data_IF_195354936563
#
_entry.id   IF_195354936563
#
_cell.length_a   1.000
_cell.length_b   1.000
_cell.length_c   1.000
_cell.angle_alpha   90.00
_cell.angle_beta   90.00
_cell.angle_gamma   90.00
#
_symmetry.space_group_name_H-M   'P 1'
#
loop_
_entity.id
_entity.type
_entity.pdbx_description
1 polymer ?
#
# COMPACT_ATOMS: atom_id res chain seq x y z
N UNK A 1 -16.76 -0.32 13.37
CA UNK A 1 -16.90 0.42 12.29
C UNK A 1 -18.47 -0.46 11.46
N UNK A 2 -18.64 -1.46 11.93
CA UNK A 2 -19.15 -3.01 11.21
C UNK A 2 -20.75 -2.80 11.46
N UNK A 3 -21.29 -1.82 13.04
CA UNK A 3 -22.96 -1.67 13.52
C UNK A 3 -22.94 0.02 13.44
N UNK A 4 -22.65 0.52 12.75
CA UNK A 4 -23.21 1.70 12.34
C UNK A 4 -24.17 2.16 11.00
N UNK A 5 -25.45 1.85 11.55
CA UNK A 5 -26.57 2.23 10.27
C UNK A 5 -26.19 2.87 9.50
N UNK A 6 -25.04 3.81 9.27
CA UNK A 6 -24.98 4.33 7.89
C UNK A 6 -23.78 4.11 6.90
N UNK A 7 -23.29 2.47 7.68
CA UNK A 7 -22.40 1.77 6.73
C UNK A 7 -23.68 0.67 5.90
N UNK A 8 -24.81 0.16 6.49
CA UNK A 8 -25.58 -0.49 5.68
C UNK A 8 -25.92 -0.47 4.60
N UNK A 9 -25.99 1.20 3.88
CA UNK A 9 -26.31 1.53 3.18
C UNK A 9 -24.92 1.88 1.80
N UNK A 10 -23.57 0.99 2.32
CA UNK A 10 -22.69 1.17 1.21
C UNK A 10 -22.34 0.05 0.92
N UNK A 11 -22.76 -0.58 -0.30
CA UNK A 11 -22.62 -1.73 -1.44
C UNK A 11 -21.43 -1.56 -1.88
N UNK A 12 -20.50 -2.45 -1.65
CA UNK A 12 -19.20 -2.42 -2.95
C UNK A 12 -19.53 -2.69 -4.68
N UNK A 13 -19.00 -1.80 -5.12
CA UNK A 13 -19.49 -1.76 -7.03
C UNK A 13 -19.51 -3.60 -7.01
N UNK A 14 -20.61 -4.24 -7.93
CA UNK A 14 -20.45 -5.34 -8.17
C UNK A 14 -19.31 -6.53 -9.24
N UNK A 15 -18.93 -5.25 -9.99
CA UNK A 15 -17.89 -5.68 -10.98
C UNK A 15 -16.60 -5.36 -10.15
N UNK A 16 -15.96 -4.19 -9.27
CA UNK A 16 -15.15 -4.17 -8.31
C UNK A 16 -15.08 -5.61 -7.45
N UNK A 17 -16.20 -5.81 -6.19
CA UNK A 17 -15.94 -6.59 -5.59
C UNK A 17 -15.58 -8.15 -6.43
N UNK A 18 -16.49 -8.33 -7.53
CA UNK A 18 -15.88 -9.72 -8.21
C UNK A 18 -14.63 -9.93 -8.78
N UNK A 19 -13.74 -8.65 -9.26
CA UNK A 19 -12.34 -8.61 -9.55
C UNK A 19 -11.42 -8.75 -8.37
N UNK A 20 -12.00 -7.90 -7.21
CA UNK A 20 -10.85 -8.52 -5.97
C UNK A 20 -10.41 -9.48 -5.82
N UNK A 21 -12.40 -10.16 -5.67
CA UNK A 21 -12.75 -12.06 -4.97
C UNK A 21 -11.42 -13.03 -6.07
N UNK A 22 -11.33 -12.64 -7.44
CA UNK A 22 -11.19 -13.48 -8.45
C UNK A 22 -9.74 -13.44 -8.05
N UNK A 23 -9.16 -11.98 -7.93
CA UNK A 23 -7.61 -12.04 -7.69
C UNK A 23 -7.44 -12.67 -6.24
N UNK A 24 -8.47 -12.12 -5.60
CA UNK A 24 -7.52 -12.94 -4.06
C UNK A 24 -7.54 -14.44 -4.39
N UNK A 25 -8.56 -15.33 -4.48
CA UNK A 25 -8.65 -16.65 -4.91
C UNK A 25 -7.48 -16.98 -5.25
N UNK A 26 -6.56 -16.58 -6.26
CA UNK A 26 -5.32 -16.41 -7.15
C UNK A 26 -4.25 -17.04 -5.95
N UNK A 27 -4.35 -16.31 -4.85
CA UNK A 27 -3.34 -16.13 -3.87
C UNK A 27 -3.74 -17.06 -2.47
N UNK A 28 -5.05 -17.30 -1.80
CA UNK A 28 -5.62 -18.64 -1.60
C UNK A 28 -6.69 -19.02 -1.76
N UNK A 29 -6.62 -20.39 -1.85
CA UNK A 29 -7.95 -20.88 -2.28
C UNK A 29 -9.68 -20.58 -1.70
N UNK A 30 -9.39 -20.25 -0.18
CA UNK A 30 -10.26 -20.77 0.74
C UNK A 30 -10.34 -19.17 1.05
N UNK A 31 -10.67 -17.73 -0.37
CA UNK A 31 -11.06 -16.74 0.49
C UNK A 31 -12.86 -16.20 0.02
N UNK A 32 -13.28 -15.91 1.36
CA UNK A 32 -14.78 -15.51 1.11
C UNK A 32 -15.27 -14.28 0.85
N UNK A 33 -16.38 -13.09 0.69
CA UNK A 33 -16.49 -12.04 0.84
C UNK A 33 -17.74 -12.43 1.89
N UNK A 34 -17.29 -11.48 3.33
CA UNK A 34 -18.39 -11.79 4.05
C UNK A 34 -19.76 -10.36 4.36
N UNK A 35 -19.70 -9.18 3.36
CA UNK A 35 -20.34 -8.63 3.18
C UNK A 35 -20.20 -6.78 3.96
N UNK A 36 -20.33 -5.96 3.48
CA UNK A 36 -20.69 -4.81 3.75
C UNK A 36 -18.89 -3.16 3.06
N UNK A 37 -18.59 -3.59 4.08
CA UNK A 37 -17.23 -3.27 3.46
C UNK A 37 -15.77 -4.41 3.93
N UNK A 38 -15.15 -4.43 2.78
CA UNK A 38 -14.49 -5.53 2.37
C UNK A 38 -12.91 -4.74 3.77
N UNK A 39 -12.87 -5.01 4.59
CA UNK A 39 -11.69 -5.10 5.25
C UNK A 39 -10.74 -6.11 4.97
N UNK A 40 -9.89 -5.95 4.48
CA UNK A 40 -8.92 -6.94 4.08
C UNK A 40 -7.54 -7.00 4.32
N UNK A 41 -7.10 -7.92 5.06
CA UNK A 41 -5.22 -7.95 5.25
C UNK A 41 -4.50 -8.40 3.88
N UNK A 42 -3.66 -7.69 3.47
CA UNK A 42 -2.73 -8.66 2.23
C UNK A 42 -1.36 -9.03 2.92
N UNK A 43 -0.91 -10.29 3.85
CA UNK A 43 0.12 -10.67 4.23
C UNK A 43 1.44 -11.03 3.38
N UNK A 44 1.83 -10.24 3.48
CA UNK A 44 3.50 -10.10 2.52
C UNK A 44 4.91 -10.19 3.34
N UNK A 45 4.43 -11.81 3.40
CA UNK A 45 5.71 -12.30 4.39
C UNK A 45 6.76 -12.72 4.18
N UNK A 46 6.98 -12.59 2.94
CA UNK A 46 8.39 -12.70 2.39
C UNK A 46 8.94 -11.46 1.88
N UNK A 47 8.18 -9.93 1.69
CA UNK A 47 8.73 -8.58 2.16
C UNK A 47 9.47 -8.25 2.63
N UNK A 48 10.71 -7.84 2.75
CA UNK A 48 11.47 -7.29 3.09
C UNK A 48 11.92 -6.27 3.07
N UNK A 49 11.59 -5.05 4.69
CA UNK A 49 11.60 -3.28 4.58
C UNK A 49 12.98 -3.06 4.04
N UNK A 50 13.76 -2.51 3.77
CA UNK A 50 14.64 -1.73 3.12
C UNK A 50 14.60 -0.53 4.00
N UNK A 51 15.82 0.37 4.90
CA UNK A 51 16.02 1.42 5.37
C UNK A 51 16.87 1.93 4.69
N UNK A 52 16.54 3.19 3.98
CA UNK A 52 17.54 4.53 3.26
C UNK A 52 18.43 4.65 4.20
N UNK A 53 20.12 4.30 4.03
CA UNK A 53 20.81 5.13 5.13
C UNK A 53 21.01 6.61 5.05
N UNK A 54 20.09 7.70 4.09
CA UNK A 54 20.41 9.05 3.75
C UNK A 54 19.25 9.42 4.63
N UNK A 55 17.75 9.09 4.40
CA UNK A 55 16.88 10.05 4.51
C UNK A 55 16.40 9.04 5.91
N UNK A 56 16.75 7.78 6.06
CA UNK A 56 15.94 6.88 6.86
C UNK A 56 14.56 6.40 6.36
N UNK A 57 14.08 6.80 5.19
CA UNK A 57 12.88 6.34 4.82
C UNK A 57 13.01 5.02 4.50
N UNK A 58 11.97 4.30 4.13
CA UNK A 58 11.54 2.58 4.05
C UNK A 58 10.81 2.58 3.08
N UNK A 59 11.45 1.41 2.14
CA UNK A 59 10.78 0.50 1.03
C UNK A 59 10.79 -0.92 1.39
N UNK A 60 9.66 -1.16 0.65
CA UNK A 60 9.38 -2.71 0.82
C UNK A 60 8.63 -3.07 -0.92
N UNK A 61 9.81 -3.93 -1.88
CA UNK A 61 9.25 -3.99 -2.71
C UNK A 61 8.54 -5.48 -2.67
N UNK A 62 8.40 -6.46 -2.20
CA UNK A 62 7.35 -7.32 -2.09
C UNK A 62 6.34 -6.39 -1.72
N UNK A 63 5.81 -6.02 -1.10
CA UNK A 63 4.54 -4.89 -1.09
C UNK A 63 4.36 -4.39 -1.88
N UNK A 64 5.36 -3.40 -2.92
CA UNK A 64 4.92 -3.20 -4.26
C UNK A 64 4.35 -3.84 -4.99
N UNK A 65 5.41 -5.49 -5.43
CA UNK A 65 5.06 -6.72 -6.38
C UNK A 65 3.66 -6.82 -6.32
N UNK A 66 2.80 -7.03 -5.10
CA UNK A 66 1.41 -7.75 -4.59
C UNK A 66 0.60 -6.50 -4.79
N UNK A 67 0.96 -5.36 -4.36
CA UNK A 67 -0.20 -4.29 -4.80
C UNK A 67 -0.11 -4.09 -6.03
N UNK A 68 0.83 -3.74 -7.03
CA UNK A 68 1.15 -3.45 -8.45
C UNK A 68 0.08 -4.97 -9.22
N UNK A 69 0.21 -5.93 -8.71
CA UNK A 69 -0.48 -6.87 -9.01
C UNK A 69 -1.90 -6.90 -9.18
N UNK A 70 -2.36 -6.76 -7.86
CA UNK A 70 -3.81 -6.46 -7.74
C UNK A 70 -4.00 -5.68 -8.52
N UNK A 71 -3.48 -4.07 -8.44
CA UNK A 71 -3.76 -2.71 -9.12
C UNK A 71 -3.95 -2.75 -10.91
N UNK A 72 -3.39 -4.01 -11.28
CA UNK A 72 -3.32 -4.39 -12.86
C UNK A 72 -4.21 -5.06 -13.13
N UNK A 73 -4.69 -6.25 -12.91
CA UNK A 73 -6.15 -6.95 -12.69
C UNK A 73 -7.05 -6.01 -12.53
N UNK A 74 -7.27 -4.88 -11.20
CA UNK A 74 -8.36 -4.44 -11.35
C UNK A 74 -8.67 -3.26 -12.20
N UNK A 75 -7.71 -2.61 -13.38
CA UNK A 75 -7.79 -2.13 -14.25
C UNK A 75 -7.93 -2.40 -15.66
N UNK A 76 -7.34 -3.61 -15.67
CA UNK A 76 -7.06 -4.54 -17.08
C UNK A 76 -8.81 -5.10 -16.62
N UNK A 77 -9.31 -5.47 -15.32
CA UNK A 77 -10.97 -6.21 -15.45
C UNK A 77 -11.75 -5.09 -15.32
N UNK A 78 -11.41 -3.57 -15.98
CA UNK A 78 -12.01 -2.70 -15.57
C UNK A 78 -12.93 -2.22 -14.09
N UNK A 79 -12.45 -2.70 -12.99
CA UNK A 79 -13.20 -2.46 -11.70
C UNK A 79 -12.86 -1.61 -11.05
N UNK A 80 -11.73 -0.29 -11.47
CA UNK A 80 -11.79 1.14 -11.02
C UNK A 80 -12.41 1.88 -11.98
N UNK A 81 -13.41 1.07 -12.77
CA UNK A 81 -14.00 2.61 -13.56
C UNK A 81 -15.05 3.19 -12.70
N UNK A 82 -15.37 4.45 -12.50
CA UNK A 82 -16.07 5.57 -11.67
C UNK A 82 -15.53 5.05 -10.55
N UNK A 83 -14.57 4.58 -9.87
CA UNK A 83 -14.20 4.41 -8.40
C UNK A 83 -12.97 5.26 -8.16
N UNK A 84 -13.27 5.96 -6.82
CA UNK A 84 -11.99 6.21 -6.61
C UNK A 84 -10.93 5.00 -5.53
N UNK A 85 -10.03 4.94 -6.05
CA UNK A 85 -8.96 4.84 -5.49
C UNK A 85 -7.63 5.04 -5.36
N UNK A 86 -6.92 4.68 -4.26
CA UNK A 86 -5.63 5.01 -3.86
C UNK A 86 -4.67 4.37 -3.01
N UNK A 87 -3.44 4.37 -2.97
CA UNK A 87 -2.51 3.80 -2.10
C UNK A 87 -1.85 4.53 -1.25
N UNK A 88 -1.86 4.46 0.04
CA UNK A 88 -1.46 5.63 0.75
C UNK A 88 -0.08 4.51 1.98
N UNK A 89 0.72 4.63 1.70
CA UNK A 89 2.50 4.30 1.98
C UNK A 89 2.67 4.75 3.19
N UNK A 90 3.17 4.63 4.49
CA UNK A 90 3.64 5.54 5.42
C UNK A 90 5.08 5.93 5.10
N UNK A 91 5.81 5.57 4.15
CA UNK A 91 6.91 6.11 3.84
C UNK A 91 7.10 6.61 3.03
N UNK A 92 8.22 7.97 2.72
CA UNK A 92 8.26 8.35 1.60
C UNK A 92 8.99 7.79 0.11
N UNK A 93 10.36 6.81 0.44
CA UNK A 93 10.64 5.74 -0.32
C UNK A 93 9.86 4.92 -0.94
N UNK A 94 8.95 4.13 -0.30
CA UNK A 94 7.88 3.22 -0.65
C UNK A 94 6.76 4.23 -1.29
N UNK A 95 6.65 5.54 -1.15
CA UNK A 95 5.75 6.30 -2.20
C UNK A 95 6.35 6.66 -3.38
N UNK A 96 7.80 6.84 -3.60
CA UNK A 96 8.51 6.74 -5.09
C UNK A 96 8.19 5.44 -5.97
N UNK A 97 8.55 4.39 -5.11
CA UNK A 97 8.52 3.11 -5.71
C UNK A 97 6.96 2.53 -6.32
N UNK A 98 5.72 2.78 -5.63
CA UNK A 98 4.62 3.15 -6.07
C UNK A 98 4.68 4.00 -7.26
N UNK A 99 5.13 5.56 -7.27
CA UNK A 99 4.65 5.89 -8.49
C UNK A 99 5.46 5.48 -9.56
N UNK A 100 6.73 5.12 -9.10
CA UNK A 100 7.48 4.46 -10.30
C UNK A 100 6.74 3.32 -11.16
N UNK A 101 6.95 2.46 -10.15
CA UNK A 101 5.70 1.35 -10.87
C UNK A 101 4.02 1.70 -11.01
N UNK A 102 3.59 2.83 -11.13
CA UNK A 102 2.63 3.22 -11.56
C UNK A 102 3.05 4.04 -13.12
N UNK A 103 3.90 4.53 -13.00
CA UNK A 103 4.31 5.24 -14.48
C UNK A 103 4.59 3.95 -15.24
N UNK A 104 5.30 2.82 -15.07
CA UNK A 104 5.44 1.45 -15.70
C UNK A 104 4.46 1.32 -16.36
N UNK A 105 3.14 0.43 -15.79
CA UNK A 105 2.09 0.17 -15.81
C UNK A 105 1.05 0.97 -16.01
N UNK A 106 1.31 2.47 -16.26
CA UNK A 106 0.69 3.39 -17.50
C UNK A 106 1.25 3.38 -18.66
N UNK A 107 2.33 3.25 -19.16
CA UNK A 107 3.13 2.63 -20.26
C UNK A 107 2.60 1.37 -20.82
N UNK A 108 2.69 0.69 -20.16
CA UNK A 108 2.36 -0.84 -20.40
C UNK A 108 0.98 -0.83 -21.06
N UNK A 109 0.31 -0.24 -20.27
CA UNK A 109 -1.26 -0.43 -20.65
C UNK A 109 -1.72 0.79 -21.41
N UNK A 110 -1.13 1.42 -21.90
CA UNK A 110 -1.66 3.29 -22.65
C UNK A 110 -2.58 3.29 -22.02
N UNK A 111 -2.88 4.15 -20.81
CA UNK A 111 -3.47 4.65 -19.75
C UNK A 111 -2.73 5.94 -19.56
N UNK A 112 -3.71 6.94 -19.80
CA UNK A 112 -3.27 8.28 -19.23
C UNK A 112 -3.11 8.58 -17.38
N UNK A 113 -2.29 9.47 -16.98
CA UNK A 113 -2.12 9.64 -15.39
C UNK A 113 -3.56 9.91 -14.71
N UNK A 114 -4.21 10.73 -15.14
CA UNK A 114 -5.68 10.51 -14.79
C UNK A 114 -6.91 9.37 -14.94
N UNK A 115 -6.27 8.22 -15.24
CA UNK A 115 -7.05 7.34 -15.19
C UNK A 115 -6.23 5.81 -14.42
N UNK A 116 -4.97 6.30 -13.54
CA UNK A 116 -4.65 5.18 -12.69
C UNK A 116 -4.90 5.96 -11.32
N UNK A 117 -4.52 4.50 -10.51
CA UNK A 117 -4.76 4.49 -9.05
C UNK A 117 -3.98 5.88 -8.57
N UNK A 118 -4.33 6.37 -7.88
CA UNK A 118 -3.18 7.84 -7.06
C UNK A 118 -2.61 7.18 -5.60
N UNK A 119 -1.37 8.55 -5.50
CA UNK A 119 -0.41 7.55 -4.47
C UNK A 119 -0.24 9.17 -3.29
N UNK A 120 -0.97 9.31 -2.33
CA UNK A 120 -0.90 10.36 -1.59
C UNK A 120 -0.09 9.92 0.06
N UNK A 121 0.83 10.34 0.63
CA UNK A 121 1.12 10.75 2.09
C UNK A 121 -0.26 10.42 2.84
N UNK A 122 -0.06 10.24 4.28
CA UNK A 122 -1.27 10.09 4.86
C UNK A 122 -1.70 11.64 5.29
N UNK A 123 -0.78 12.67 5.13
CA UNK A 123 -1.42 13.69 5.60
C UNK A 123 -1.79 14.43 4.60
N UNK A 124 -1.47 14.04 3.21
CA UNK A 124 -2.17 14.24 1.78
C UNK A 124 -3.71 13.89 1.79
N UNK A 125 -3.83 12.98 2.12
CA UNK A 125 -5.46 12.98 2.59
C UNK A 125 -5.92 13.09 3.65
N UNK A 126 -5.42 14.02 4.69
CA UNK A 126 -6.54 14.77 5.91
C UNK A 126 -7.44 15.21 5.14
N UNK A 127 -8.97 14.78 5.45
CA UNK A 127 -10.12 15.38 4.90
C UNK A 127 -10.80 14.77 3.90
N UNK A 128 -9.80 14.24 2.83
CA UNK A 128 -10.12 13.27 2.07
C UNK A 128 -10.69 11.83 2.25
N UNK A 129 -11.66 11.26 1.59
CA UNK A 129 -11.74 9.92 1.38
C UNK A 129 -12.03 9.63 0.32
N UNK A 130 -11.89 8.04 -0.25
CA UNK A 130 -12.10 7.68 -1.46
C UNK A 130 -12.33 6.11 -1.30
N UNK A 131 -13.25 5.78 -2.33
CA UNK A 131 -14.37 4.59 -2.58
C UNK A 131 -13.18 3.50 -1.92
N UNK A 132 -12.56 2.87 -2.31
CA UNK A 132 -10.99 2.26 -2.30
C UNK A 132 -9.75 2.83 -1.48
N UNK A 133 -9.51 2.13 -0.60
CA UNK A 133 -7.84 2.97 0.21
C UNK A 133 -7.42 1.56 0.19
N UNK A 134 -5.92 1.52 -0.39
CA UNK A 134 -5.14 0.45 0.01
C UNK A 134 -3.95 1.27 1.14
N UNK A 135 -3.92 0.87 2.17
CA UNK A 135 -2.63 1.27 3.29
C UNK A 135 -1.13 0.15 2.74
N UNK A 136 -0.36 0.75 2.98
CA UNK A 136 0.59 0.12 3.15
C UNK A 136 1.58 0.21 4.03
N UNK A 137 1.83 -0.44 5.17
CA UNK A 137 2.71 -0.11 6.15
C UNK A 137 4.06 -0.35 6.39
N UNK A 138 4.34 -0.99 5.13
CA UNK A 138 5.54 -1.29 4.81
C UNK A 138 6.96 -2.20 5.99
N UNK A 139 6.10 -2.26 7.34
CA UNK A 139 6.73 -2.98 7.92
C UNK A 139 6.95 -4.39 7.79
N UNK A 140 7.73 -4.50 8.68
CA UNK A 140 7.96 -6.49 8.98
C UNK A 140 7.83 -7.24 10.60
N UNK A 141 7.76 -6.07 11.15
CA UNK A 141 7.73 -6.53 12.83
C UNK A 141 7.02 -5.29 13.31
N UNK A 142 6.66 -6.18 14.57
CA UNK A 142 6.03 -4.79 15.66
C UNK A 142 6.85 -4.54 16.83
N UNK A 143 8.00 -4.89 16.50
CA UNK A 143 9.25 -4.14 17.33
C UNK A 143 9.06 -2.51 17.08
N UNK A 144 9.72 -1.67 18.53
CA UNK A 144 9.12 -0.36 17.96
C UNK A 144 10.44 0.34 17.04
N UNK A 145 11.40 -0.40 16.89
CA UNK A 145 12.45 0.04 16.16
C UNK A 145 12.27 -0.25 14.91
N UNK A 146 10.80 -0.96 14.31
CA UNK A 146 10.83 -1.17 12.85
C UNK A 146 9.63 -0.28 12.70
N UNK A 147 8.90 -0.39 13.26
CA UNK A 147 7.28 0.25 13.42
C UNK A 147 7.37 1.64 13.11
N UNK A 148 8.29 2.42 13.69
CA UNK A 148 9.02 3.88 13.31
C UNK A 148 7.58 4.84 13.42
N UNK A 149 7.32 5.69 12.12
CA UNK A 149 6.55 6.56 12.20
C UNK A 149 4.90 5.42 12.15
N UNK A 150 5.07 4.54 11.55
CA UNK A 150 3.79 3.82 12.05
C UNK A 150 3.43 3.73 13.03
N UNK A 151 3.82 3.97 14.05
CA UNK A 151 3.73 3.41 15.49
C UNK A 151 2.58 4.98 15.69
N UNK A 152 2.70 6.20 15.05
CA UNK A 152 2.01 6.95 15.49
C UNK A 152 0.16 6.85 15.42
N UNK A 153 -0.39 6.47 15.90
CA UNK A 153 -2.05 6.15 16.70
C UNK A 153 -2.76 7.14 15.49
N UNK A 154 -2.65 8.84 15.82
CA UNK A 154 -3.12 9.42 14.87
C UNK A 154 -3.34 9.39 13.82
N UNK A 155 -1.81 9.00 12.95
CA UNK A 155 -1.72 8.77 11.60
C UNK A 155 -2.54 7.65 11.23
N UNK A 156 -2.01 6.54 11.85
CA UNK A 156 -2.45 5.46 11.92
C UNK A 156 -4.23 5.00 11.48
N UNK A 157 -4.80 5.67 12.83
CA UNK A 157 -6.43 6.07 12.24
C UNK A 157 -6.86 7.12 11.21
N UNK A 158 -6.16 8.32 10.46
CA UNK A 158 -6.46 8.76 9.60
C UNK A 158 -6.50 7.75 8.51
N UNK A 159 -5.53 7.10 8.27
CA UNK A 159 -4.99 6.45 7.11
C UNK A 159 -6.17 5.08 7.24
N UNK A 160 -6.75 4.46 8.53
CA UNK A 160 -7.46 3.27 8.54
C UNK A 160 -8.84 3.50 8.12
N UNK A 161 -9.21 5.20 8.16
CA UNK A 161 -10.86 5.77 8.39
C UNK A 161 -10.72 6.70 6.76
N UNK A 162 -10.33 6.34 5.97
CA UNK A 162 -10.18 6.78 4.52
C UNK A 162 -10.92 6.28 3.60
N UNK A 163 -10.97 5.10 4.14
CA UNK A 163 -11.76 3.88 2.58
C UNK A 163 -13.81 4.40 2.62
N UNK A 164 -13.73 4.47 1.93
CA UNK A 164 -15.36 4.70 2.37
C UNK A 164 -16.05 3.17 1.94
N UNK A 165 -15.79 2.38 1.19
CA UNK A 165 -16.40 1.20 1.14
C UNK A 165 -15.34 -0.16 0.83
N UNK A 166 -14.31 -0.44 0.43
CA UNK A 166 -12.88 -1.19 0.61
C UNK A 166 -11.83 -0.64 1.58
N UNK A 167 -11.13 -1.28 2.32
CA UNK A 167 -9.84 -0.87 3.30
C UNK A 167 -8.67 -2.62 2.85
N UNK A 168 -8.03 -2.04 2.08
CA UNK A 168 -7.13 -3.09 1.95
C UNK A 168 -6.06 -2.61 2.97
N UNK A 169 -5.49 -3.72 3.35
CA UNK A 169 -4.50 -2.98 4.34
C UNK A 169 -2.94 -4.23 4.06
N UNK A 170 -1.95 -3.56 3.85
CA UNK A 170 -0.45 -4.20 3.57
C UNK A 170 0.51 -4.61 4.45
N UNK A 171 0.93 -5.78 4.94
CA UNK A 171 1.97 -5.65 5.52
C UNK A 171 2.71 -7.35 5.82
N UNK A 172 3.67 -7.28 6.48
CA UNK A 172 4.26 -8.30 6.74
C UNK A 172 2.90 -9.02 8.01
N UNK A 173 2.63 -10.34 7.93
CA UNK A 173 1.97 -11.05 8.88
C UNK A 173 2.34 -10.83 10.17
N UNK A 174 3.84 -11.26 10.22
CA UNK A 174 4.70 -11.69 11.38
C UNK A 174 4.29 -10.24 12.31
N UNK A 175 4.30 -9.03 12.06
CA UNK A 175 4.20 -7.52 12.93
C UNK A 175 3.33 -7.74 14.08
N UNK A 176 2.74 -8.89 14.32
CA UNK A 176 1.77 -9.15 15.46
C UNK A 176 2.79 -10.40 16.71
N UNK A 177 3.85 -10.93 16.38
CA UNK A 177 4.69 -11.54 16.82
C UNK A 177 5.90 -10.60 18.16
N UNK A 178 5.07 -10.16 18.93
CA UNK A 178 5.55 -9.94 20.12
C UNK A 178 4.54 -9.53 21.27
N UNK A 179 4.76 -8.61 22.39
CA UNK A 179 3.81 -8.26 23.52
C UNK A 179 3.13 -7.58 23.61
N UNK A 180 3.26 -6.51 22.72
CA UNK A 180 3.00 -4.80 22.82
C UNK A 180 1.35 -5.11 22.25
N UNK A 181 0.17 -6.08 22.39
CA UNK A 181 -0.47 -5.99 22.51
C UNK A 181 -1.21 -6.43 24.04
N UNK A 182 -0.11 -7.12 24.55
CA UNK A 182 -0.49 -7.07 26.33
C UNK A 182 -0.59 -5.56 26.43
N UNK A 183 -1.67 -5.60 27.43
CA UNK A 183 -1.53 -4.36 27.79
C UNK A 183 -0.71 -4.35 29.51
N UNK A 184 0.63 -4.01 29.43
CA UNK A 184 1.41 -3.64 30.40
C UNK A 184 0.87 -3.01 31.14
N UNK A 185 -0.24 -3.76 32.34
CA UNK A 185 -0.72 -3.19 33.81
C UNK A 185 0.17 -1.85 34.20
N UNK A 186 1.26 -2.39 34.25
CA UNK A 186 1.89 -1.27 35.33
C UNK A 186 2.89 0.08 34.10
N UNK A 187 2.17 0.01 32.87
CA UNK A 187 2.49 1.60 32.24
C UNK A 187 1.34 1.74 31.26
N UNK A 188 0.06 1.63 31.52
CA UNK A 188 -0.94 1.87 30.77
C UNK A 188 -0.51 2.75 29.78
N UNK A 189 0.32 1.96 28.64
CA UNK A 189 0.34 2.14 27.25
C UNK A 189 -0.80 1.49 26.43
N UNK A 190 -1.19 2.37 25.58
CA UNK A 190 -2.16 2.40 24.41
C UNK A 190 -1.35 0.91 23.21
N UNK A 191 -1.60 0.48 22.95
CA UNK A 191 -1.01 -0.57 21.60
C UNK A 191 -0.78 0.27 20.76
N UNK A 192 0.48 0.29 20.05
CA UNK A 192 0.30 0.65 18.29
C UNK A 192 -1.47 0.36 17.74
N UNK A 193 -1.95 1.65 16.71
CA UNK A 193 -3.36 0.90 16.16
C UNK A 193 -3.17 0.12 15.02
N UNK A 194 -1.89 0.04 14.37
CA UNK A 194 -1.34 -0.51 13.57
C UNK A 194 -1.41 -2.50 13.61
N UNK A 195 -1.27 -2.55 15.32
CA UNK A 195 -0.55 -3.55 15.65
C UNK A 195 -2.24 -3.87 16.14
N UNK A 196 -2.93 -3.52 16.53
CA UNK A 196 -4.80 -3.65 17.03
C UNK A 196 -5.20 -3.67 15.87
N UNK A 197 -5.43 -3.08 14.85
CA UNK A 197 -6.16 -3.59 13.54
C UNK A 197 -5.70 -4.73 13.01
N UNK A 198 -4.29 -5.16 12.93
CA UNK A 198 -3.95 -6.23 12.15
C UNK A 198 -4.60 -7.67 12.80
N UNK A 199 -4.43 -7.44 14.24
CA UNK A 199 -4.98 -8.51 15.38
C UNK A 199 -6.43 -8.67 15.08
N UNK A 200 -7.28 -7.74 14.82
CA UNK A 200 -8.66 -7.80 14.52
C UNK A 200 -8.74 -8.30 12.97
N UNK A 201 -7.55 -8.29 12.15
CA UNK A 201 -7.97 -8.65 10.65
C UNK A 201 -7.86 -9.79 10.74
N UNK A 202 -6.27 -10.47 11.76
CA UNK A 202 -6.30 -11.87 11.79
C UNK A 202 -7.69 -12.78 12.98
N UNK A 203 -8.01 -11.93 13.85
CA UNK A 203 -9.25 -12.38 14.75
C UNK A 203 -10.48 -12.66 14.21
N UNK A 204 -10.54 -12.43 12.53
CA UNK A 204 -12.27 -12.48 11.93
C UNK A 204 -11.67 -13.17 10.79
N UNK A 205 -10.18 -13.98 10.75
CA UNK A 205 -10.06 -14.78 9.44
C UNK A 205 -10.22 -13.41 7.97
N UNK A 206 -9.42 -12.32 8.10
CA UNK A 206 -9.65 -11.09 6.96
C UNK A 206 -8.32 -10.63 6.30
N UNK A 207 -7.12 -12.36 6.68
CA UNK A 207 -5.78 -11.72 6.26
C UNK A 207 -5.59 -12.79 5.49
N UNK A 208 -5.51 -12.40 3.88
CA UNK A 208 -4.99 -13.59 2.78
C UNK A 208 -3.43 -13.14 2.92
N UNK A 209 -3.02 -14.78 2.67
CA UNK A 209 -1.54 -14.61 2.50
C UNK A 209 -1.29 -14.35 0.88
N UNK A 210 -0.02 -13.43 0.91
CA UNK A 210 0.42 -13.02 -0.55
C UNK A 210 1.39 -13.67 -0.35
N UNK A 211 1.65 -15.03 -1.03
CA UNK A 211 2.47 -15.69 -1.23
C UNK A 211 3.52 -15.18 -2.47
N UNK A 212 4.30 -13.72 -2.42
CA UNK A 212 4.29 -12.75 -3.69
C UNK A 212 4.48 -13.30 -5.15
N UNK A 213 3.89 -12.25 -6.23
CA UNK A 213 3.71 -13.33 -7.39
C UNK A 213 5.61 -13.21 -8.15
N UNK A 214 5.11 -14.69 -7.75
CA UNK A 214 6.23 -15.89 -8.49
C UNK A 214 6.02 -16.59 -9.52
N UNK A 215 5.04 -15.96 -10.34
CA UNK A 215 4.63 -16.01 -11.79
C UNK A 215 5.53 -15.82 -12.82
N UNK A 216 5.85 -14.74 -12.67
CA UNK A 216 6.38 -14.12 -13.90
C UNK A 216 8.30 -13.53 -13.39
N UNK A 217 8.88 -13.75 -12.62
CA UNK A 217 10.45 -13.44 -12.32
C UNK A 217 11.17 -15.03 -12.70
N UNK A 218 11.14 -15.92 -12.93
CA UNK A 218 11.92 -16.99 -13.00
C UNK A 218 11.68 -17.18 -14.59
N UNK A 219 10.60 -16.69 -15.34
CA UNK A 219 10.92 -17.21 -16.81
C UNK A 219 11.81 -15.69 -17.82
N UNK A 220 12.08 -14.87 -16.76
CA UNK A 220 12.56 -13.36 -17.18
C UNK A 220 14.17 -13.75 -17.15
N UNK A 221 14.54 -14.22 -16.15
CA UNK A 221 16.07 -14.91 -15.83
C UNK A 221 16.73 -15.38 -17.18
N UNK A 222 15.87 -16.29 -17.92
CA UNK A 222 16.77 -17.59 -18.42
C UNK A 222 16.43 -16.90 -19.92
N UNK A 223 16.52 -15.66 -19.88
CA UNK A 223 16.35 -15.50 -21.72
C UNK A 223 16.54 -13.79 -22.07
N UNK A 224 17.32 -12.54 -20.93
CA UNK A 224 18.19 -11.88 -20.75
C UNK A 224 19.12 -12.28 -21.90
N UNK A 225 19.39 -13.12 -23.04
CA UNK A 225 20.96 -12.52 -24.06
C UNK A 225 21.22 -10.53 -24.13
N UNK A 226 22.40 -10.44 -23.25
CA UNK A 226 22.61 -9.21 -23.27
C UNK A 226 22.96 -8.50 -24.43
N UNK A 227 22.42 -7.33 -24.47
CA UNK A 227 23.29 -6.83 -25.34
C UNK A 227 23.92 -5.47 -25.89
N UNK A 228 25.34 -5.87 -26.59
CA UNK A 228 26.47 -4.91 -26.17
C UNK A 228 26.13 -3.40 -26.60
N UNK A 229 26.45 -2.65 -26.04
CA UNK A 229 26.20 -1.34 -26.14
C UNK A 229 26.67 -0.44 -27.63
N UNK A 230 25.29 0.21 -28.24
CA UNK A 230 25.61 1.20 -29.14
C UNK A 230 25.22 2.83 -28.86
N UNK A 231 26.12 3.50 -29.34
CA UNK A 231 26.18 4.98 -28.88
C UNK A 231 25.37 5.44 -30.02
N UNK A 232 24.21 6.13 -29.19
CA UNK A 232 23.99 7.22 -29.71
C UNK A 232 22.73 7.71 -28.36
N UNK A 233 23.33 9.16 -28.14
CA UNK A 233 22.67 9.33 -27.17
C UNK A 233 22.11 11.14 -28.26
N UNK A 234 20.46 11.12 -28.43
CA UNK A 234 20.51 12.45 -28.86
C UNK A 234 19.44 13.03 -28.19
N UNK A 235 19.53 13.88 -26.92
CA UNK A 235 18.73 15.50 -26.89
C UNK A 235 17.29 15.20 -26.70
N UNK A 236 16.62 15.30 -25.43
CA UNK A 236 15.45 15.86 -25.00
C UNK A 236 16.07 16.85 -23.55
N UNK A 237 16.70 17.90 -24.28
CA UNK A 237 16.46 19.04 -23.10
C UNK A 237 15.13 20.08 -22.81
N UNK A 238 14.36 20.20 -22.08
CA UNK A 238 13.62 21.45 -22.12
C UNK A 238 13.95 22.31 -20.85
N UNK A 239 14.82 23.44 -21.06
CA UNK A 239 14.79 24.23 -19.40
C UNK A 239 13.25 24.43 -19.06
N UNK A 240 13.56 24.54 -17.46
CA UNK A 240 12.80 25.50 -16.66
C UNK A 240 13.84 26.26 -15.74
N UNK A 241 14.03 27.17 -15.59
CA UNK A 241 14.52 27.98 -15.42
C UNK A 241 13.70 29.39 -14.42
N UNK A 242 13.20 28.97 -13.37
CA UNK A 242 12.99 30.05 -12.32
C UNK A 242 13.91 30.35 -11.24
N UNK A 243 15.03 31.26 -11.16
CA UNK A 243 15.27 32.49 -10.29
C UNK A 243 15.47 31.75 -8.98
N UNK A 244 16.39 31.37 -8.57
CA UNK A 244 16.96 31.20 -6.88
C UNK A 244 16.84 33.16 -6.49
N UNK A 245 16.16 32.80 -5.07
CA UNK A 245 16.02 34.17 -4.41
C UNK A 245 15.79 33.18 -2.67
N UNK A 246 17.13 33.22 -2.10
CA UNK A 246 17.30 33.48 -0.50
C UNK A 246 17.10 32.27 0.49
N UNK A 247 18.53 31.94 0.85
CA UNK A 247 18.43 30.96 1.94
C UNK A 247 17.41 31.19 3.01
N UNK A 248 16.93 30.05 3.36
CA UNK A 248 16.03 30.48 4.93
C UNK A 248 16.37 28.72 5.61
N UNK A 249 16.69 28.35 6.55
CA UNK A 249 16.67 27.49 7.57
C UNK A 249 16.09 26.43 7.27
N UNK A 250 16.14 25.33 7.80
CA UNK A 250 15.49 24.06 8.36
C UNK A 250 14.73 24.57 9.17
N UNK A 251 13.52 23.61 9.50
CA UNK A 251 12.51 23.87 10.49
C UNK A 251 13.18 22.95 11.42
N UNK A 252 12.84 22.76 12.91
CA UNK A 252 13.39 21.32 12.91
C UNK A 252 12.60 20.51 13.16
N UNK A 253 12.66 18.97 13.52
CA UNK A 253 12.38 17.57 13.94
C UNK A 253 10.88 18.11 15.03
N UNK A 254 9.75 17.32 13.92
CA UNK A 254 9.11 16.74 14.97
C UNK A 254 7.89 15.83 14.27
#
# INVERSE_FOLDING_TARGET
MTNDPSVEAIALNPVFSQKLLEWLKLQANDVEFRNGMELIGLDVSHGNSVINPTTYSRSNVGNVVVVMDLIEHLITGNALSGLSCCILPTYADQKKAYINSMLSLSRKLNIAGEGMVSVFTVDGMQGNQADTVIVDWVVTSGEPSDLGFASDNRRANVALTRARACLIVVANGQIINNNRLVGDEARMKVPPEILVHWKHLLDNDLVVPCAGALRDIVEVEEKADVPKADDTVSDWNVDNTVQNGSAAQAPPNW
#
